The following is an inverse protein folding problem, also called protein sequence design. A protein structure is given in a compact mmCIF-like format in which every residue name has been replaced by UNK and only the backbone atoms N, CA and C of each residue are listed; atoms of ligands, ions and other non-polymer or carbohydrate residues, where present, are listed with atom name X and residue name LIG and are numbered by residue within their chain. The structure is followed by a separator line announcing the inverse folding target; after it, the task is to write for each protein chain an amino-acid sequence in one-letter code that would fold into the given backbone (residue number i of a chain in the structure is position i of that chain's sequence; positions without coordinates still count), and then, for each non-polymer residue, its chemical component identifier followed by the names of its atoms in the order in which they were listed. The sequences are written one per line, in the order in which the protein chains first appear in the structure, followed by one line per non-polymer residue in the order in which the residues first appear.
data_IF_837594502143
#
_entry.id   IF_837594502143
#
_cell.length_a   1.000
_cell.length_b   1.000
_cell.length_c   1.000
_cell.angle_alpha   90.00
_cell.angle_beta   90.00
_cell.angle_gamma   90.00
#
_symmetry.space_group_name_H-M   'P 1'
#
loop_
_entity.id
_entity.type
_entity.pdbx_description
1 polymer ?
#
# COMPACT_ATOMS: atom_id res chain seq x y z
N UNK A 1 1.36 5.83 -21.21
CA UNK A 1 2.21 6.94 -20.87
C UNK A 1 3.75 6.63 -21.33
N UNK A 2 4.11 8.04 -22.34
CA UNK A 2 5.99 7.61 -22.93
C UNK A 2 6.29 8.64 -21.78
N UNK A 3 7.31 8.53 -21.05
CA UNK A 3 7.95 9.36 -19.92
C UNK A 3 9.46 8.95 -21.32
N UNK A 4 9.47 10.79 -21.26
CA UNK A 4 10.64 10.95 -22.60
C UNK A 4 11.87 10.82 -21.76
N UNK A 5 12.63 9.87 -22.52
CA UNK A 5 13.92 9.76 -21.82
C UNK A 5 14.93 10.86 -21.68
N UNK A 6 14.40 12.11 -22.41
CA UNK A 6 14.75 13.28 -22.40
C UNK A 6 14.56 14.38 -21.38
N UNK A 7 13.47 13.82 -20.26
CA UNK A 7 13.37 14.82 -19.48
C UNK A 7 13.50 14.11 -17.95
N UNK A 8 14.30 12.80 -18.15
CA UNK A 8 14.97 11.91 -17.18
C UNK A 8 16.40 12.04 -17.20
N UNK A 9 16.79 13.23 -18.43
CA UNK A 9 18.67 13.22 -18.27
C UNK A 9 18.92 13.67 -16.85
N UNK A 10 20.20 13.22 -16.49
CA UNK A 10 20.76 13.78 -15.09
C UNK A 10 20.14 13.54 -13.88
N UNK A 11 18.66 12.75 -14.03
CA UNK A 11 18.14 12.31 -12.44
C UNK A 11 18.48 10.93 -12.27
N UNK A 12 18.73 10.48 -10.86
CA UNK A 12 19.50 9.23 -10.96
C UNK A 12 17.98 8.37 -10.46
N UNK A 13 17.18 8.79 -9.48
CA UNK A 13 15.70 8.26 -8.71
C UNK A 13 14.89 9.02 -9.29
N UNK A 14 13.70 8.26 -9.64
CA UNK A 14 12.48 8.90 -9.72
C UNK A 14 11.60 8.72 -8.37
N UNK A 15 10.52 9.47 -7.98
CA UNK A 15 9.39 9.55 -7.21
C UNK A 15 8.28 9.16 -7.60
N UNK A 16 7.26 8.21 -7.45
CA UNK A 16 5.87 8.32 -8.09
C UNK A 16 5.38 8.49 -7.37
N UNK A 17 3.96 9.12 -7.30
CA UNK A 17 3.20 9.71 -6.45
C UNK A 17 1.53 10.09 -7.18
N UNK A 18 1.21 9.09 -7.91
CA UNK A 18 0.17 9.51 -8.78
C UNK A 18 -0.92 8.79 -8.27
N UNK A 19 -2.33 9.30 -8.67
CA UNK A 19 -3.03 8.49 -8.26
C UNK A 19 -3.35 6.96 -8.67
N UNK A 20 -3.96 5.89 -8.09
CA UNK A 20 -3.68 4.72 -8.07
C UNK A 20 -3.89 4.32 -9.51
N UNK A 21 -4.97 4.91 -10.40
CA UNK A 21 -5.65 4.52 -11.36
C UNK A 21 -4.43 4.48 -12.69
N UNK A 22 -3.48 5.46 -12.57
CA UNK A 22 -2.19 5.51 -12.74
C UNK A 22 -0.96 5.26 -12.70
N UNK A 23 -1.02 4.33 -11.03
CA UNK A 23 -0.02 3.94 -10.40
C UNK A 23 0.94 2.45 -11.53
N UNK A 24 0.58 1.83 -11.23
CA UNK A 24 0.85 0.28 -12.14
C UNK A 24 1.47 1.34 -13.62
N UNK A 25 0.90 1.98 -14.50
CA UNK A 25 1.22 1.91 -15.79
C UNK A 25 2.36 3.00 -15.81
N UNK A 26 2.36 4.48 -14.57
CA UNK A 26 3.31 4.77 -14.51
C UNK A 26 4.82 4.58 -14.39
N UNK A 27 4.86 3.30 -13.12
CA UNK A 27 5.69 2.70 -12.86
C UNK A 27 6.32 1.93 -13.75
N UNK A 28 5.50 1.13 -14.59
CA UNK A 28 5.97 0.38 -15.82
C UNK A 28 6.85 1.36 -17.04
N UNK A 29 6.44 2.61 -16.75
CA UNK A 29 7.02 3.58 -17.55
C UNK A 29 8.45 3.93 -17.42
N UNK A 30 8.34 4.55 -16.14
CA UNK A 30 9.75 4.78 -15.41
C UNK A 30 10.84 3.60 -15.82
N UNK A 31 10.23 2.42 -15.37
CA UNK A 31 11.15 1.20 -15.44
C UNK A 31 12.02 0.80 -16.69
N UNK A 32 10.68 1.06 -17.84
CA UNK A 32 11.29 1.28 -19.34
C UNK A 32 11.99 1.98 -19.81
N UNK A 33 11.70 3.32 -18.80
CA UNK A 33 12.68 4.22 -19.10
C UNK A 33 14.15 4.04 -18.39
N UNK A 34 14.10 2.96 -17.70
CA UNK A 34 15.66 3.18 -17.75
C UNK A 34 15.97 3.39 -16.19
N UNK A 35 15.20 4.07 -15.54
CA UNK A 35 15.47 4.96 -13.83
C UNK A 35 15.28 4.07 -12.95
N UNK A 36 15.76 4.09 -11.83
CA UNK A 36 15.58 3.51 -10.58
C UNK A 36 14.34 4.36 -9.81
N UNK A 37 13.14 3.93 -9.08
CA UNK A 37 12.21 4.64 -8.77
C UNK A 37 11.72 4.03 -7.19
N UNK A 38 11.29 5.02 -6.76
CA UNK A 38 10.17 4.58 -5.21
C UNK A 38 9.11 5.00 -5.48
N UNK A 39 7.87 4.03 -5.62
CA UNK A 39 6.48 4.16 -5.76
C UNK A 39 5.74 4.25 -4.15
N UNK A 40 4.82 5.29 -4.14
CA UNK A 40 3.80 4.98 -3.12
C UNK A 40 2.59 5.41 -3.71
N UNK A 41 2.20 4.96 -4.77
CA UNK A 41 1.18 4.53 -5.86
C UNK A 41 0.16 3.90 -5.42
N UNK A 42 -1.40 3.66 -4.82
CA UNK A 42 -1.98 2.66 -4.02
C UNK A 42 -2.68 2.03 -5.84
N UNK A 43 -2.25 1.59 -6.55
CA UNK A 43 -2.87 0.85 -7.18
C UNK A 43 -3.51 -0.88 -7.25
N UNK A 44 -4.51 -1.60 -7.99
CA UNK A 44 -5.44 -2.72 -7.84
C UNK A 44 -4.01 -3.74 -8.16
N UNK A 45 -3.65 -3.47 -9.06
CA UNK A 45 -2.48 -4.88 -10.25
C UNK A 45 -1.27 -5.07 -8.96
N UNK A 46 -0.50 -6.29 -9.76
CA UNK A 46 0.81 -6.99 -8.89
C UNK A 46 1.60 -5.87 -8.85
N UNK A 47 2.25 -5.16 -8.69
CA UNK A 47 3.56 -4.71 -8.98
C UNK A 47 4.92 -5.26 -8.87
N UNK A 48 4.60 -6.97 -8.78
CA UNK A 48 6.14 -7.51 -8.37
C UNK A 48 5.77 -7.95 -9.88
N UNK A 49 5.07 -8.32 -10.61
CA UNK A 49 4.91 -8.48 -12.17
C UNK A 49 5.69 -7.94 -13.19
N UNK A 50 6.59 -6.35 -12.52
CA UNK A 50 7.33 -6.16 -12.98
C UNK A 50 8.80 -5.99 -13.38
N UNK A 51 8.72 -7.51 -11.60
CA UNK A 51 10.18 -7.55 -11.16
C UNK A 51 11.16 -7.69 -12.40
N UNK A 52 10.66 -8.54 -13.50
CA UNK A 52 11.58 -9.54 -14.96
C UNK A 52 11.88 -8.05 -15.61
N UNK A 53 11.50 -6.89 -15.84
CA UNK A 53 11.32 -6.23 -16.68
C UNK A 53 12.41 -5.19 -16.00
N UNK A 54 12.31 -4.58 -14.55
CA UNK A 54 13.31 -4.13 -13.66
C UNK A 54 14.30 -4.72 -13.41
N UNK A 55 14.67 -6.00 -13.79
CA UNK A 55 15.97 -6.71 -13.89
C UNK A 55 16.47 -6.94 -15.36
N UNK A 56 15.51 -6.78 -16.42
CA UNK A 56 15.94 -6.47 -17.51
C UNK A 56 17.30 -4.98 -18.13
N UNK A 57 16.05 -4.41 -16.94
CA UNK A 57 16.31 -2.71 -17.66
C UNK A 57 17.67 -2.00 -16.69
N UNK A 58 17.77 -3.42 -15.58
CA UNK A 58 18.91 -3.04 -14.73
C UNK A 58 18.80 -1.78 -13.55
N UNK A 59 17.54 -1.98 -13.35
CA UNK A 59 16.91 -0.34 -12.06
C UNK A 59 16.28 -1.40 -11.16
N UNK A 60 16.26 -0.79 -9.61
CA UNK A 60 15.71 -0.83 -8.79
C UNK A 60 14.35 -0.31 -8.54
N UNK A 61 13.41 -0.81 -8.63
CA UNK A 61 11.95 -0.55 -8.21
C UNK A 61 11.33 -1.08 -6.67
N UNK A 62 11.19 0.06 -5.85
CA UNK A 62 10.85 -0.07 -4.64
C UNK A 62 9.88 0.26 -4.67
N UNK A 63 8.46 -0.54 -4.06
CA UNK A 63 6.78 -0.19 -4.22
C UNK A 63 6.38 -0.19 -2.54
N UNK A 64 5.25 0.22 -2.94
CA UNK A 64 4.74 -0.12 -1.42
C UNK A 64 5.41 0.87 -0.32
N UNK A 65 5.61 2.06 -1.09
CA UNK A 65 6.48 3.06 0.13
C UNK A 65 5.50 4.51 0.85
N UNK A 66 4.71 3.97 0.71
CA UNK A 66 3.36 4.77 1.56
C UNK A 66 3.21 4.64 3.12
N UNK A 67 2.08 5.26 3.56
CA UNK A 67 2.09 4.73 5.16
C UNK A 67 1.76 3.75 5.50
N UNK A 68 0.57 2.80 4.92
CA UNK A 68 0.27 1.57 4.34
C UNK A 68 -0.71 1.28 3.24
N UNK A 69 0.02 0.58 2.47
CA UNK A 69 1.88 0.22 2.23
C UNK A 69 2.48 1.17 2.53
N UNK A 70 3.63 0.60 3.51
CA UNK A 70 4.63 1.48 3.57
C UNK A 70 5.56 1.79 4.49
N UNK A 71 5.28 2.24 5.37
CA UNK A 71 5.80 2.43 6.36
C UNK A 71 5.63 1.24 7.39
N UNK A 72 4.63 0.31 7.16
CA UNK A 72 3.99 -0.60 8.09
C UNK A 72 5.01 -1.64 7.36
N UNK A 73 5.07 -1.48 6.13
CA UNK A 73 6.09 -2.43 5.73
C UNK A 73 7.55 -2.83 6.03
N UNK A 74 8.14 -1.23 6.20
CA UNK A 74 9.59 -1.42 6.70
C UNK A 74 9.30 -1.89 7.96
N UNK A 75 8.15 -1.36 9.08
CA UNK A 75 8.49 -1.29 10.54
C UNK A 75 8.12 -3.06 10.96
N UNK A 76 7.11 -3.35 10.35
CA UNK A 76 7.30 -5.75 9.90
C UNK A 76 8.45 -5.82 9.54
N UNK A 77 9.42 -5.59 8.28
CA UNK A 77 10.70 -5.85 7.89
C UNK A 77 11.73 -5.58 9.04
N UNK A 78 11.82 -4.77 9.92
CA UNK A 78 12.41 -4.78 10.79
C UNK A 78 12.09 -5.54 11.51
N UNK A 79 11.26 -5.91 12.33
CA UNK A 79 10.68 -7.05 13.48
C UNK A 79 11.31 -8.26 12.49
N UNK A 80 10.69 -8.32 11.65
CA UNK A 80 11.20 -9.70 10.89
C UNK A 80 12.57 -10.41 11.13
N UNK A 81 13.65 -9.49 11.32
CA UNK A 81 15.37 -9.92 11.35
C UNK A 81 15.55 -9.62 12.93
N UNK A 82 14.69 -9.53 13.77
CA UNK A 82 15.03 -9.59 15.50
C UNK A 82 14.11 -10.97 16.02
N UNK A 83 12.98 -11.27 15.16
CA UNK A 83 11.81 -12.28 16.11
C UNK A 83 11.53 -12.96 15.18
N UNK A 84 10.24 -13.75 15.46
CA UNK A 84 9.67 -14.88 14.79
C UNK A 84 8.16 -14.04 15.01
N UNK A 85 7.76 -13.65 13.68
CA UNK A 85 6.50 -12.94 13.52
C UNK A 85 5.15 -13.98 13.41
N UNK A 86 3.88 -14.63 14.40
CA UNK A 86 3.31 -15.07 13.89
C UNK A 86 1.72 -14.58 13.49
N UNK A 87 1.81 -13.17 13.72
CA UNK A 87 1.00 -12.35 12.68
C UNK A 87 1.16 -11.17 13.15
N UNK A 88 0.59 -9.90 12.45
CA UNK A 88 0.67 -9.04 11.68
C UNK A 88 -0.55 -8.11 11.27
N UNK A 89 -0.99 -7.19 12.15
CA UNK A 89 -2.03 -6.55 11.87
C UNK A 89 -1.90 -5.04 11.79
N UNK A 90 -2.26 -4.42 10.87
CA UNK A 90 -2.10 -2.68 10.70
C UNK A 90 -3.68 -2.09 10.94
N UNK A 91 -3.22 -1.11 11.94
CA UNK A 91 -4.58 -0.04 11.46
C UNK A 91 -4.09 0.92 11.26
N UNK A 92 -4.73 1.74 10.58
CA UNK A 92 -4.60 2.72 9.66
C UNK A 92 -5.82 3.73 9.34
N UNK A 93 -5.60 5.10 9.58
CA UNK A 93 -6.85 5.98 9.17
C UNK A 93 -6.40 7.23 8.72
N UNK A 94 -6.55 8.22 7.94
CA UNK A 94 -7.25 9.38 7.90
C UNK A 94 -7.93 10.32 8.05
N UNK A 95 -8.44 10.80 9.31
CA UNK A 95 -9.42 11.48 10.32
C UNK A 95 -8.81 13.08 10.17
N UNK A 96 -9.59 13.93 10.06
CA UNK A 96 -9.60 15.33 10.30
C UNK A 96 -9.51 15.61 12.12
N UNK A 97 -8.53 16.28 12.33
CA UNK A 97 -8.62 17.04 13.89
C UNK A 97 -10.09 17.36 13.92
N UNK A 98 -10.39 18.47 13.31
CA UNK A 98 -11.17 19.19 13.45
C UNK A 98 -12.96 18.51 12.84
N UNK A 99 -13.72 17.57 13.53
CA UNK A 99 -14.38 16.73 12.90
C UNK A 99 -15.71 18.08 12.65
N UNK A 100 -16.15 18.39 11.71
CA UNK A 100 -17.76 19.21 11.44
C UNK A 100 -18.55 18.43 10.66
N UNK A 101 -19.84 18.64 11.28
CA UNK A 101 -21.17 17.55 10.16
C UNK A 101 -21.06 18.43 8.77
N UNK A 102 -21.47 17.73 8.29
CA UNK A 102 -22.60 16.49 8.40
C UNK A 102 -21.31 14.70 8.52
N UNK A 103 -20.30 15.35 7.64
CA UNK A 103 -19.77 13.88 7.45
C UNK A 103 -18.74 13.45 8.68
N UNK A 104 -18.36 14.40 9.37
CA UNK A 104 -17.01 14.42 10.27
C UNK A 104 -15.79 13.64 9.48
N UNK A 105 -15.43 13.73 8.32
CA UNK A 105 -14.54 13.27 7.06
C UNK A 105 -14.05 14.22 6.45
N UNK A 106 -12.60 13.69 5.57
CA UNK A 106 -12.33 14.99 4.85
C UNK A 106 -11.32 13.43 4.75
N UNK A 107 -11.50 13.81 3.23
CA UNK A 107 -10.37 12.77 1.74
C UNK A 107 -8.89 13.40 2.50
N UNK A 108 -7.89 12.61 2.87
CA UNK A 108 -6.43 13.17 2.87
C UNK A 108 -5.39 13.11 2.02
N UNK A 109 -6.10 12.35 0.77
CA UNK A 109 -5.62 12.03 -0.60
C UNK A 109 -6.43 12.03 -1.21
N UNK A 110 -6.17 11.44 -2.62
CA UNK A 110 -6.71 11.26 -3.66
C UNK A 110 -8.58 10.74 -3.91
N UNK A 111 -9.37 11.60 -3.74
CA UNK A 111 -10.98 11.04 -3.56
C UNK A 111 -11.55 9.94 -3.88
N UNK A 112 -11.21 9.61 -4.98
CA UNK A 112 -11.24 8.26 -5.93
C UNK A 112 -10.64 7.14 -5.12
N UNK A 113 -9.42 7.35 -4.56
CA UNK A 113 -8.51 6.33 -4.01
C UNK A 113 -9.25 5.96 -2.52
N UNK A 114 -9.67 7.05 -2.17
CA UNK A 114 -10.42 6.99 -0.88
C UNK A 114 -11.61 6.11 -1.00
N UNK A 115 -12.22 5.97 -2.44
CA UNK A 115 -13.72 5.26 -2.60
C UNK A 115 -12.97 3.98 -2.83
N UNK A 116 -11.87 3.80 -3.16
CA UNK A 116 -11.48 2.42 -3.60
C UNK A 116 -10.81 1.66 -2.24
N UNK A 117 -10.87 2.35 -1.07
CA UNK A 117 -10.56 1.63 0.42
C UNK A 117 -12.31 1.21 0.92
N UNK A 118 -13.29 1.76 0.34
CA UNK A 118 -14.13 1.04 0.55
C UNK A 118 -14.81 0.24 0.02
N UNK A 119 -14.60 0.27 -1.12
CA UNK A 119 -15.03 -0.56 -2.15
C UNK A 119 -14.13 -2.05 -2.91
N UNK A 120 -12.85 -1.48 -2.36
CA UNK A 120 -12.17 -3.08 -3.35
C UNK A 120 -12.14 -4.37 -1.96
N UNK A 121 -12.11 -5.27 -2.60
CA UNK A 121 -12.23 -6.50 -1.73
C UNK A 121 -10.56 -6.59 -1.00
N UNK A 122 -10.86 -7.11 0.10
CA UNK A 122 -9.57 -6.79 0.93
C UNK A 122 -8.99 -8.29 0.34
N UNK A 123 -7.73 -8.39 0.88
CA UNK A 123 -6.84 -9.33 0.49
C UNK A 123 -6.10 -9.97 2.00
N UNK A 124 -6.37 -10.68 2.80
CA UNK A 124 -5.73 -11.07 3.86
C UNK A 124 -5.23 -12.24 4.04
N UNK A 125 -4.28 -13.00 5.06
CA UNK A 125 -3.47 -14.06 5.10
C UNK A 125 -4.43 -14.32 6.21
N UNK A 126 -4.98 -15.95 6.43
CA UNK A 126 -5.66 -16.51 7.32
C UNK A 126 -5.16 -18.28 7.52
N UNK A 127 -4.66 -18.67 8.66
CA UNK A 127 -4.05 -19.72 8.43
C UNK A 127 -3.03 -20.13 7.59
N UNK A 128 -2.40 -19.12 7.53
CA UNK A 128 -0.97 -19.62 6.09
C UNK A 128 -1.71 -19.14 5.36
N UNK A 129 -3.11 -18.79 4.12
CA UNK A 129 -3.52 -18.94 3.27
C UNK A 129 -4.23 -17.64 3.00
N UNK A 130 -3.91 -17.13 1.18
CA UNK A 130 -4.97 -15.86 0.99
C UNK A 130 -6.10 -16.24 0.87
N UNK A 131 -6.88 -15.03 1.65
CA UNK A 131 -8.24 -15.13 1.39
C UNK A 131 -8.52 -13.34 1.39
N UNK A 132 -9.79 -13.80 -0.03
CA UNK A 132 -10.17 -12.24 -0.12
C UNK A 132 -11.85 -11.86 0.15
N UNK A 133 -11.97 -10.79 1.13
CA UNK A 133 -13.28 -10.84 2.20
C UNK A 133 -14.04 -9.18 1.28
N UNK A 134 -14.98 -9.30 1.10
CA UNK A 134 -15.77 -7.71 1.06
C UNK A 134 -14.84 -6.74 1.87
N UNK A 135 -15.08 -5.77 0.91
CA UNK A 135 -14.81 -4.25 1.98
C UNK A 135 -15.54 -4.34 2.73
N UNK A 136 -15.44 -3.37 4.12
CA UNK A 136 -16.02 -2.89 5.26
C UNK A 136 -16.68 -4.57 5.78
N UNK A 137 -15.52 -5.44 5.65
CA UNK A 137 -16.03 -6.62 6.93
C UNK A 137 -15.48 -6.90 8.14
N UNK A 138 -15.51 -7.94 8.70
CA UNK A 138 -15.05 -7.72 10.43
C UNK A 138 -14.67 -6.75 11.04
N UNK A 139 -16.11 -5.80 10.94
CA UNK A 139 -16.18 -4.46 11.80
C UNK A 139 -15.76 -4.78 13.23
N UNK A 140 -14.77 -3.85 13.89
CA UNK A 140 -14.55 -3.83 15.33
C UNK A 140 -14.46 -2.60 15.89
N UNK A 141 -14.98 -2.69 16.98
CA UNK A 141 -14.56 -1.09 18.27
C UNK A 141 -12.86 -0.99 18.46
N UNK A 142 -12.40 -0.26 18.28
CA UNK A 142 -10.71 0.18 18.78
C UNK A 142 -11.05 1.32 19.35
N UNK A 143 -10.30 1.14 20.93
CA UNK A 143 -9.90 2.71 21.30
C UNK A 143 -8.29 3.00 21.36
N UNK A 144 -8.16 3.87 20.69
CA UNK A 144 -6.87 4.71 20.25
C UNK A 144 -6.60 5.85 21.09
N UNK A 145 -5.50 6.02 22.04
CA UNK A 145 -4.88 6.85 22.59
C UNK A 145 -5.27 7.86 22.16
N UNK A 146 -5.51 9.08 22.43
CA UNK A 146 -5.73 10.97 22.00
C UNK A 146 -6.94 11.11 20.60
N UNK A 147 -7.38 9.80 20.38
CA UNK A 147 -8.37 10.02 19.02
C UNK A 147 -9.53 9.67 19.37
N UNK A 148 -9.86 8.58 20.48
CA UNK A 148 -10.88 8.08 20.98
C UNK A 148 -11.23 6.82 19.89
N UNK A 149 -12.26 6.10 20.77
CA UNK A 149 -12.94 4.92 19.93
C UNK A 149 -13.00 4.94 18.13
N UNK A 150 -12.84 4.25 17.69
CA UNK A 150 -13.02 4.04 16.45
C UNK A 150 -13.31 2.52 15.66
N UNK A 151 -14.28 2.93 14.53
CA UNK A 151 -14.21 1.59 13.96
C UNK A 151 -13.74 1.42 12.85
N UNK A 152 -13.07 -0.09 13.05
CA UNK A 152 -12.04 -0.41 12.00
C UNK A 152 -12.80 -1.81 11.24
N UNK A 153 -12.24 -1.49 10.05
CA UNK A 153 -13.05 -2.59 8.95
C UNK A 153 -12.01 -3.15 8.12
N UNK A 154 -11.73 -4.33 7.45
CA UNK A 154 -11.17 -5.08 6.76
C UNK A 154 -10.72 -3.87 5.17
N UNK A 155 -9.97 -4.05 4.95
CA UNK A 155 -9.46 -3.30 3.92
C UNK A 155 -8.18 -3.47 3.03
N UNK A 156 -8.03 -3.49 1.25
CA UNK A 156 -7.30 -3.84 0.66
C UNK A 156 -5.71 -2.99 1.06
N UNK A 157 -4.90 -3.36 1.37
CA UNK A 157 -3.64 -2.61 2.13
C UNK A 157 -2.19 -3.54 2.46
N UNK A 158 -2.76 -4.85 2.31
CA UNK A 158 -1.38 -6.00 2.52
C UNK A 158 -0.40 -5.97 1.33
N UNK A 159 -0.89 -5.61 0.18
CA UNK A 159 0.04 -5.82 -1.02
C UNK A 159 0.83 -7.21 -1.36
N UNK A 160 2.10 -6.07 -1.22
CA UNK A 160 3.59 -6.84 -1.65
C UNK A 160 3.62 -7.62 0.12
N UNK A 161 3.59 -7.66 0.99
CA UNK A 161 3.66 -8.29 2.27
C UNK A 161 2.63 -9.58 2.22
N UNK A 162 1.85 -9.67 1.09
CA UNK A 162 1.23 -11.35 1.33
C UNK A 162 2.37 -11.94 0.51
N UNK A 163 2.96 -11.44 -0.49
CA UNK A 163 3.84 -12.51 -1.50
C UNK A 163 5.33 -12.71 -0.64
N UNK A 164 6.01 -11.39 -0.40
CA UNK A 164 7.27 -11.30 0.27
C UNK A 164 7.10 -12.16 1.72
N UNK A 165 6.39 -11.99 2.56
CA UNK A 165 6.84 -12.65 3.73
C UNK A 165 5.79 -13.57 3.77
N UNK A 166 6.10 -14.75 3.10
CA UNK A 166 4.98 -16.23 3.07
C UNK A 166 4.86 -16.36 4.42
N UNK A 167 5.88 -16.70 4.71
CA UNK A 167 6.02 -17.76 6.40
C UNK A 167 5.08 -17.02 7.82
N UNK A 168 4.79 -15.63 7.66
CA UNK A 168 3.81 -15.09 8.49
C UNK A 168 2.35 -15.48 8.17
N UNK A 169 1.70 -16.46 9.11
CA UNK A 169 0.31 -16.91 9.07
C UNK A 169 -0.83 -16.47 8.71
N UNK A 170 -0.36 -15.10 9.11
CA UNK A 170 -1.92 -14.10 9.87
C UNK A 170 -1.83 -13.01 9.46
N UNK A 171 -1.94 -12.21 8.92
CA UNK A 171 -2.11 -10.72 8.21
C UNK A 171 -3.19 -9.92 7.78
N UNK A 172 -3.49 -8.79 8.57
CA UNK A 172 -4.58 -8.05 8.34
C UNK A 172 -3.92 -6.81 8.39
N UNK A 173 -5.14 -6.18 7.03
CA UNK A 173 -4.86 -4.34 7.63
C UNK A 173 -6.60 -3.81 8.03
N UNK A 174 -6.54 -2.83 8.57
CA UNK A 174 -8.00 -2.02 9.41
C UNK A 174 -7.72 -0.86 9.40
#
# INVERSE_FOLDING_TARGET
YNIDSTLLAGINLAITAVPGFMGYATLEAVIKAGMNVVDISFFPEDALALDKLAKEKNVTAITDCGVAPGVSNLVIGRYNEEMIIDSFECYVGGLPKLRKKPFEYKAPFSPIDVIEEYTRPARLKENGQIVVKPAMTEVELMDFDEVGTLECFNTDGLRSILFTMPHVPKKKKK
#
